data_IF_085951804135
#
_entry.id   IF_085951804135
#
_cell.length_a   1.000
_cell.length_b   1.000
_cell.length_c   1.000
_cell.angle_alpha   90.00
_cell.angle_beta   90.00
_cell.angle_gamma   90.00
#
_symmetry.space_group_name_H-M   'P 1'
#
loop_
_entity.id
_entity.type
_entity.pdbx_description
1 polymer ?
#
# COMPACT_ATOMS: atom_id res chain seq x y z
N UNK A 1 4.67 11.10 -38.49
CA UNK A 1 6.27 10.79 -37.96
C UNK A 1 6.47 9.04 -38.77
N UNK A 2 7.33 9.21 -39.34
CA UNK A 2 8.15 7.82 -40.32
C UNK A 2 9.07 7.25 -39.03
N UNK A 3 8.75 5.73 -39.09
CA UNK A 3 9.66 5.24 -38.43
C UNK A 3 11.10 5.02 -38.42
N UNK A 4 11.68 5.52 -39.92
CA UNK A 4 12.90 5.96 -40.17
C UNK A 4 13.27 7.15 -39.59
N UNK A 5 12.78 8.29 -38.84
CA UNK A 5 12.88 9.56 -37.84
C UNK A 5 12.95 9.08 -36.17
N UNK A 6 12.59 7.91 -36.27
CA UNK A 6 12.22 7.74 -34.59
C UNK A 6 13.33 7.04 -34.28
N UNK A 7 13.74 7.30 -32.76
CA UNK A 7 14.35 6.46 -31.78
C UNK A 7 13.85 4.94 -31.56
N UNK A 8 13.73 4.26 -32.11
CA UNK A 8 13.09 2.84 -31.79
C UNK A 8 14.20 1.75 -32.51
N UNK A 9 14.40 1.46 -31.27
CA UNK A 9 15.08 -0.17 -31.32
C UNK A 9 14.87 -0.99 -30.42
N UNK A 10 14.05 -2.44 -31.03
CA UNK A 10 14.10 -3.66 -30.92
C UNK A 10 14.88 -4.30 -30.70
N UNK A 11 14.11 -5.35 -29.47
CA UNK A 11 14.83 -6.19 -28.92
C UNK A 11 15.01 -7.70 -29.46
N UNK A 12 15.51 -9.26 -30.47
CA UNK A 12 14.93 -10.13 -30.84
C UNK A 12 14.88 -10.91 -29.77
N UNK A 13 15.44 -11.32 -28.54
CA UNK A 13 15.39 -12.01 -27.18
C UNK A 13 14.51 -11.04 -26.28
N UNK A 14 14.59 -12.14 -25.15
CA UNK A 14 14.15 -11.62 -23.93
C UNK A 14 15.17 -11.03 -22.78
N UNK A 15 15.06 -9.61 -22.16
CA UNK A 15 16.20 -9.23 -21.74
C UNK A 15 16.61 -10.16 -20.49
N UNK A 16 17.03 -10.41 -19.42
CA UNK A 16 17.54 -11.12 -18.49
C UNK A 16 17.07 -10.62 -17.50
N UNK A 17 16.77 -9.36 -17.54
CA UNK A 17 16.51 -8.59 -16.23
C UNK A 17 15.06 -8.73 -16.07
N UNK A 18 14.10 -9.12 -17.22
CA UNK A 18 13.01 -9.03 -16.91
C UNK A 18 11.81 -10.21 -16.77
N UNK A 19 11.55 -10.23 -15.68
CA UNK A 19 10.56 -11.26 -15.42
C UNK A 19 9.46 -11.76 -16.07
N UNK A 20 8.43 -10.38 -15.69
CA UNK A 20 7.25 -10.41 -16.08
C UNK A 20 6.57 -9.87 -17.54
N UNK A 21 5.92 -10.89 -17.94
CA UNK A 21 5.62 -10.50 -19.59
C UNK A 21 5.41 -8.87 -20.23
N UNK A 22 5.14 -7.97 -19.46
CA UNK A 22 4.79 -6.51 -19.62
C UNK A 22 5.81 -6.20 -19.54
N UNK A 23 6.92 -6.29 -18.66
CA UNK A 23 8.30 -5.43 -18.51
C UNK A 23 9.40 -5.83 -19.74
N UNK A 24 8.89 -7.46 -20.10
CA UNK A 24 9.82 -8.29 -21.72
C UNK A 24 9.26 -7.50 -22.85
N UNK A 25 7.94 -7.32 -23.01
CA UNK A 25 7.54 -6.67 -24.14
C UNK A 25 8.03 -4.87 -23.99
N UNK A 26 7.63 -4.33 -23.27
CA UNK A 26 8.15 -2.76 -23.11
C UNK A 26 9.78 -2.89 -23.29
N UNK A 27 10.50 -3.57 -22.83
CA UNK A 27 11.83 -3.32 -23.59
C UNK A 27 12.09 -3.81 -24.49
N UNK A 28 11.87 -4.88 -25.18
CA UNK A 28 12.01 -5.34 -26.75
C UNK A 28 11.69 -4.56 -27.51
N UNK A 29 10.00 -3.92 -27.40
CA UNK A 29 9.64 -2.87 -28.16
C UNK A 29 10.18 -1.72 -27.78
N UNK A 30 10.91 -1.34 -27.22
CA UNK A 30 11.91 -0.38 -27.08
C UNK A 30 10.85 0.98 -26.79
N UNK A 31 10.29 0.69 -25.94
CA UNK A 31 9.09 1.37 -24.78
C UNK A 31 10.06 2.22 -23.80
N UNK A 32 10.30 1.21 -23.33
CA UNK A 32 11.23 2.18 -22.17
C UNK A 32 12.68 1.27 -22.03
N UNK A 33 13.57 2.03 -21.57
CA UNK A 33 14.98 1.86 -20.59
C UNK A 33 15.13 2.30 -19.60
N UNK A 34 16.18 1.15 -19.09
CA UNK A 34 16.41 0.84 -17.36
C UNK A 34 17.31 1.85 -17.51
N UNK A 35 17.62 2.82 -16.32
CA UNK A 35 18.63 3.51 -16.15
C UNK A 35 19.64 3.09 -15.00
N UNK A 36 18.75 2.79 -13.84
CA UNK A 36 19.09 1.89 -12.51
C UNK A 36 17.90 1.27 -11.98
N UNK A 37 18.33 0.65 -10.70
CA UNK A 37 17.34 -0.13 -9.76
C UNK A 37 16.36 0.65 -9.85
N UNK A 38 15.29 0.42 -10.96
CA UNK A 38 13.64 0.54 -10.31
C UNK A 38 14.10 2.16 -11.04
N UNK A 39 14.52 2.41 -11.88
CA UNK A 39 14.70 3.98 -12.80
C UNK A 39 14.73 3.49 -13.83
N UNK A 40 13.59 4.20 -15.01
CA UNK A 40 13.37 4.25 -16.23
C UNK A 40 13.16 4.92 -17.44
N UNK A 41 13.99 5.14 -17.98
CA UNK A 41 13.51 6.19 -19.07
C UNK A 41 12.03 6.04 -20.17
N UNK A 42 11.11 6.85 -20.02
CA UNK A 42 10.11 6.45 -20.92
C UNK A 42 10.75 7.13 -22.56
N UNK A 43 10.82 6.10 -23.42
CA UNK A 43 11.00 6.85 -24.82
C UNK A 43 10.17 6.95 -25.55
N UNK A 44 10.22 7.07 -26.57
CA UNK A 44 8.90 8.62 -27.72
C UNK A 44 7.67 7.53 -27.76
N UNK A 45 7.87 6.22 -27.65
CA UNK A 45 6.41 5.43 -27.70
C UNK A 45 5.87 5.44 -26.55
N UNK A 46 6.82 5.01 -25.60
CA UNK A 46 6.01 5.22 -24.32
C UNK A 46 5.31 6.53 -24.11
N UNK A 47 5.87 7.36 -24.40
CA UNK A 47 5.92 8.76 -24.05
C UNK A 47 3.94 9.43 -24.82
N UNK A 48 4.04 8.54 -25.66
CA UNK A 48 2.83 8.55 -26.37
C UNK A 48 1.73 7.90 -25.58
N UNK A 49 1.90 6.23 -24.60
CA UNK A 49 0.89 5.57 -24.80
C UNK A 49 0.56 7.18 -22.82
N UNK A 50 1.86 6.92 -22.50
CA UNK A 50 1.51 8.30 -20.93
C UNK A 50 0.31 9.26 -21.53
N UNK A 51 0.85 9.74 -22.42
CA UNK A 51 -0.01 10.68 -23.02
C UNK A 51 -1.56 10.65 -22.84
N UNK A 52 -1.91 9.25 -23.77
CA UNK A 52 -3.00 9.03 -23.93
C UNK A 52 -3.59 8.86 -22.60
N UNK A 53 -3.19 8.09 -21.61
CA UNK A 53 -3.77 7.85 -20.35
C UNK A 53 -3.77 8.74 -19.68
N UNK A 54 -2.57 10.03 -19.45
CA UNK A 54 -3.21 10.67 -19.01
C UNK A 54 -4.61 11.58 -19.20
N UNK A 55 -4.44 11.69 -20.83
CA UNK A 55 -5.75 12.34 -21.35
C UNK A 55 -7.16 11.72 -20.76
N UNK A 56 -6.98 10.24 -20.42
CA UNK A 56 -8.21 9.75 -20.24
C UNK A 56 -8.48 9.75 -18.45
N UNK A 57 -7.26 9.87 -17.86
CA UNK A 57 -7.35 10.39 -16.40
C UNK A 57 -8.02 11.74 -15.83
N UNK A 58 -7.30 13.13 -16.97
CA UNK A 58 -7.80 14.28 -16.97
C UNK A 58 -8.97 14.73 -17.66
N UNK A 59 -9.76 13.77 -18.12
CA UNK A 59 -11.29 14.15 -18.80
C UNK A 59 -12.11 13.37 -17.85
N UNK A 60 -11.71 11.78 -16.88
CA UNK A 60 -12.69 11.34 -15.78
C UNK A 60 -12.76 12.31 -14.51
N UNK A 61 -11.37 12.90 -14.20
CA UNK A 61 -11.33 13.71 -13.06
C UNK A 61 -11.68 15.22 -13.40
N UNK A 62 -11.47 16.07 -14.69
CA UNK A 62 -11.97 17.21 -14.28
C UNK A 62 -14.12 17.17 -14.97
N UNK A 63 -14.35 16.15 -15.06
CA UNK A 63 -15.70 16.10 -15.47
C UNK A 63 -16.32 16.08 -14.07
N UNK A 64 -15.59 15.58 -12.73
CA UNK A 64 -16.06 15.39 -10.95
C UNK A 64 -15.87 17.23 -10.80
N UNK A 65 -15.50 18.28 -11.32
CA UNK A 65 -14.89 19.41 -10.76
C UNK A 65 -13.63 19.31 -10.43
N UNK A 66 -13.00 18.30 -10.14
CA UNK A 66 -11.34 17.98 -9.79
C UNK A 66 -10.73 19.25 -10.84
N UNK A 67 -10.08 19.68 -9.88
CA UNK A 67 -8.67 21.15 -10.47
C UNK A 67 -7.51 20.11 -10.78
N UNK A 68 -6.85 20.33 -11.64
CA UNK A 68 -5.47 20.10 -12.26
C UNK A 68 -4.89 21.21 -11.79
N UNK A 69 -3.77 21.05 -10.62
CA UNK A 69 -2.24 21.54 -10.06
C UNK A 69 -1.24 20.89 -10.45
N UNK A 70 0.03 21.18 -9.80
CA UNK A 70 1.28 20.67 -10.02
C UNK A 70 2.31 20.85 -8.22
N UNK A 71 2.50 20.29 -7.66
CA UNK A 71 2.77 20.51 -6.62
C UNK A 71 4.51 20.20 -6.61
N UNK A 72 5.46 21.00 -5.29
CA UNK A 72 6.92 20.72 -5.35
C UNK A 72 7.04 19.15 -5.67
N UNK A 73 8.16 18.48 -5.74
CA UNK A 73 8.63 17.41 -5.37
C UNK A 73 9.71 17.50 -4.41
N UNK A 74 10.32 18.48 -4.64
CA UNK A 74 11.42 18.68 -2.99
C UNK A 74 10.44 19.43 -2.10
N UNK A 75 10.33 18.50 -0.92
CA UNK A 75 9.26 18.66 0.09
C UNK A 75 10.35 18.99 1.36
N UNK A 76 9.92 20.27 2.04
CA UNK A 76 10.35 20.35 3.32
C UNK A 76 10.07 19.56 4.23
N UNK A 77 11.13 18.86 5.35
CA UNK A 77 10.86 18.19 6.23
C UNK A 77 9.84 18.39 7.12
N UNK A 78 9.85 19.88 7.27
CA UNK A 78 9.04 20.62 8.12
C UNK A 78 7.61 20.24 8.31
N UNK A 79 6.96 19.80 6.82
CA UNK A 79 5.95 19.34 6.99
C UNK A 79 5.22 18.13 7.24
N UNK A 80 6.25 17.03 7.27
CA UNK A 80 6.32 15.88 7.30
C UNK A 80 6.70 15.79 8.73
N UNK A 81 7.24 16.83 9.93
CA UNK A 81 7.30 16.72 10.81
C UNK A 81 6.09 17.29 11.50
N UNK A 82 5.52 17.96 11.01
CA UNK A 82 4.45 18.24 11.77
C UNK A 82 3.39 17.36 11.05
N UNK A 83 2.62 16.91 10.14
CA UNK A 83 1.96 15.35 10.20
C UNK A 83 2.56 14.12 11.26
N UNK A 84 3.79 14.30 11.43
CA UNK A 84 4.46 12.75 12.17
C UNK A 84 4.53 11.95 11.42
N UNK A 85 4.62 11.68 10.50
CA UNK A 85 4.85 10.74 8.87
C UNK A 85 6.34 10.90 8.85
N UNK A 86 7.35 12.13 9.39
CA UNK A 86 8.57 11.98 8.95
C UNK A 86 9.52 11.13 9.08
N UNK A 87 9.09 10.30 10.50
CA UNK A 87 10.35 9.34 11.23
C UNK A 87 9.73 7.93 10.68
N UNK A 88 8.50 7.72 10.51
CA UNK A 88 7.54 6.98 10.01
C UNK A 88 8.77 6.49 8.11
N UNK A 89 8.48 7.56 7.60
CA UNK A 89 8.77 7.46 6.10
C UNK A 89 10.08 7.28 5.71
N UNK A 90 11.06 7.95 6.99
CA UNK A 90 12.64 7.67 6.36
C UNK A 90 12.90 6.63 7.35
N UNK A 91 12.61 6.49 8.00
CA UNK A 91 13.29 5.32 9.24
C UNK A 91 12.34 4.05 9.28
N UNK A 92 11.33 3.89 9.49
CA UNK A 92 10.70 2.68 9.82
C UNK A 92 10.38 2.07 8.30
N UNK A 93 9.64 2.64 7.75
CA UNK A 93 9.56 2.46 5.99
C UNK A 93 10.61 2.16 5.68
N UNK A 94 11.23 3.01 5.44
CA UNK A 94 12.65 3.69 4.92
C UNK A 94 12.13 3.80 3.22
N UNK A 95 11.09 4.15 2.79
CA UNK A 95 10.14 4.57 2.21
C UNK A 95 10.67 6.03 0.92
N UNK A 96 10.64 6.82 2.19
CA UNK A 96 10.97 8.55 1.44
C UNK A 96 12.74 8.85 1.43
N UNK A 97 12.90 9.22 0.25
CA UNK A 97 14.48 9.83 0.15
C UNK A 97 14.58 11.17 0.65
N UNK A 98 15.20 10.79 1.94
CA UNK A 98 15.84 11.83 2.57
C UNK A 98 17.48 12.59 1.85
N UNK A 99 17.36 13.89 1.59
CA UNK A 99 18.92 14.78 1.44
C UNK A 99 18.57 15.46 2.40
N UNK A 100 19.89 16.19 2.80
CA UNK A 100 20.63 17.24 3.18
C UNK A 100 21.12 18.44 2.47
N UNK A 101 20.44 19.31 2.36
CA UNK A 101 20.82 20.47 0.97
C UNK A 101 22.05 21.28 1.62
N UNK A 102 22.55 22.21 0.37
CA UNK A 102 23.58 22.60 1.00
C UNK A 102 23.95 23.94 1.83
N UNK A 103 23.07 24.22 2.53
CA UNK A 103 22.23 25.29 3.80
C UNK A 103 21.71 24.57 4.86
N UNK A 104 22.23 22.88 4.94
CA UNK A 104 21.82 21.75 5.82
C UNK A 104 20.22 21.63 6.52
N UNK A 105 19.46 22.01 5.27
CA UNK A 105 18.01 21.98 5.76
C UNK A 105 17.79 20.38 5.09
N UNK A 106 17.12 19.83 6.32
CA UNK A 106 16.50 18.91 5.62
C UNK A 106 15.01 18.42 4.51
N UNK A 107 15.37 17.90 3.64
CA UNK A 107 14.50 17.72 2.59
C UNK A 107 14.18 16.21 2.47
N UNK A 108 12.84 16.05 1.68
CA UNK A 108 12.89 14.84 0.65
C UNK A 108 11.92 14.80 -0.39
N UNK A 109 12.41 13.80 -1.37
CA UNK A 109 11.68 13.69 -2.67
C UNK A 109 10.47 13.05 -2.45
N UNK A 110 9.51 13.56 -2.45
CA UNK A 110 7.68 13.45 -1.97
C UNK A 110 7.08 11.91 -3.00
N UNK A 111 7.11 10.66 -1.69
CA UNK A 111 6.56 9.70 -1.83
C UNK A 111 5.26 10.32 -2.33
N UNK A 112 4.20 11.13 -1.82
CA UNK A 112 3.17 11.34 -1.96
C UNK A 112 2.79 12.81 -1.30
N UNK A 113 1.90 13.63 -1.51
CA UNK A 113 1.75 14.75 -1.10
C UNK A 113 0.55 15.52 -0.04
N UNK A 114 0.03 14.67 0.96
CA UNK A 114 -0.71 14.63 1.76
C UNK A 114 -0.60 15.50 2.39
N UNK A 115 0.91 16.50 3.17
CA UNK A 115 1.57 17.44 3.68
C UNK A 115 1.30 18.60 2.78
N UNK A 116 1.33 18.45 1.55
CA UNK A 116 1.82 19.93 0.94
C UNK A 116 1.07 19.97 0.26
N UNK A 117 -0.23 19.72 0.24
CA UNK A 117 -1.29 20.14 -0.46
C UNK A 117 -2.20 20.73 1.05
N UNK A 118 -2.18 19.64 1.93
CA UNK A 118 -2.76 20.48 3.38
C UNK A 118 -2.20 21.85 3.57
N UNK A 119 -1.01 21.93 3.67
CA UNK A 119 -0.20 23.38 3.85
C UNK A 119 -0.96 24.03 2.65
N UNK A 120 -0.86 24.30 1.83
CA UNK A 120 -1.60 25.47 0.97
C UNK A 120 -3.18 25.13 0.99
N UNK A 121 -3.78 24.23 1.41
CA UNK A 121 -5.23 24.40 1.88
C UNK A 121 -5.31 25.14 3.06
N UNK A 122 -4.47 25.21 4.25
CA UNK A 122 -4.73 25.62 5.12
C UNK A 122 -4.05 27.04 4.80
N UNK A 123 -3.63 27.61 3.91
CA UNK A 123 -3.05 29.19 3.49
C UNK A 123 -4.51 29.83 2.96
N UNK A 124 -5.01 28.73 1.66
CA UNK A 124 -6.55 29.43 0.99
C UNK A 124 -7.52 29.45 0.78
N UNK A 125 -7.98 28.12 1.95
CA UNK A 125 -9.37 28.41 2.42
C UNK A 125 -9.03 28.46 3.38
N UNK A 126 -10.28 30.04 3.54
CA UNK A 126 -10.07 31.12 4.17
C UNK A 126 -12.19 31.02 4.47
N UNK A 127 -12.98 30.32 4.25
CA UNK A 127 -13.93 30.31 4.59
C UNK A 127 -14.83 29.02 3.67
N UNK A 128 -16.12 28.50 4.69
CA UNK A 128 -16.53 26.80 4.42
C UNK A 128 -17.40 27.16 2.85
N UNK A 129 -17.31 28.53 2.48
CA UNK A 129 -18.52 28.58 1.06
C UNK A 129 -17.37 28.14 0.33
N UNK A 130 -15.52 28.09 0.26
CA UNK A 130 -14.91 28.00 -0.73
C UNK A 130 -15.08 26.05 -1.39
N UNK A 131 -16.08 25.60 0.00
CA UNK A 131 -15.52 23.82 0.04
C UNK A 131 -17.09 23.69 -0.21
N UNK A 132 -17.28 22.31 -0.96
CA UNK A 132 -15.80 21.51 -1.59
C UNK A 132 -15.06 21.69 -2.61
N UNK A 133 -13.45 21.19 -2.16
CA UNK A 133 -12.38 21.93 -2.85
C UNK A 133 -12.04 20.19 -3.72
N UNK A 134 -12.01 20.00 -4.36
CA UNK A 134 -10.63 19.04 -5.06
C UNK A 134 -9.60 19.24 -6.28
N UNK A 135 -8.69 19.02 -5.54
CA UNK A 135 -7.36 19.44 -6.49
C UNK A 135 -6.95 18.15 -6.69
N UNK A 136 -5.82 17.99 -7.55
CA UNK A 136 -5.23 16.58 -7.98
C UNK A 136 -4.07 17.25 -9.11
N UNK A 137 -3.64 15.67 -9.40
CA UNK A 137 -2.23 16.40 -10.21
C UNK A 137 -1.47 14.83 -10.91
N UNK A 138 -1.08 15.23 -12.25
CA UNK A 138 -0.64 14.03 -12.71
C UNK A 138 1.28 14.53 -12.87
N UNK A 139 1.92 13.48 -11.64
CA UNK A 139 3.31 13.71 -11.05
C UNK A 139 4.00 12.96 -10.75
N UNK A 140 5.74 12.98 -11.27
CA UNK A 140 6.39 11.70 -10.41
C UNK A 140 6.11 11.41 -9.16
N UNK A 141 6.55 10.57 -8.52
CA UNK A 141 6.78 9.85 -7.06
C UNK A 141 8.52 9.71 -6.96
N UNK A 142 8.65 9.69 -5.85
CA UNK A 142 9.99 8.83 -5.84
C UNK A 142 9.72 8.06 -4.44
N UNK A 143 9.77 6.74 -4.30
CA UNK A 143 9.67 5.29 -3.20
C UNK A 143 11.37 4.85 -3.27
N UNK A 144 11.92 4.62 -2.12
CA UNK A 144 13.11 3.77 -2.24
C UNK A 144 12.81 2.65 -1.99
N UNK A 145 12.38 2.18 -2.95
CA UNK A 145 11.77 0.74 -3.12
C UNK A 145 12.75 -0.40 -2.67
N UNK A 146 13.14 -1.01 -1.49
CA UNK A 146 14.42 -1.98 -1.25
C UNK A 146 14.56 -2.71 -2.19
N UNK A 147 13.28 -3.51 -2.78
CA UNK A 147 13.39 -4.73 -3.91
C UNK A 147 12.78 -3.94 -4.91
N UNK A 148 12.81 -3.09 -5.86
CA UNK A 148 12.42 -2.97 -7.22
C UNK A 148 12.37 -4.00 -7.84
N UNK A 149 11.50 -4.17 -8.82
CA UNK A 149 11.14 -5.50 -9.80
C UNK A 149 9.80 -5.11 -10.74
N UNK A 150 9.83 -5.83 -11.72
CA UNK A 150 8.82 -5.92 -12.32
C UNK A 150 8.48 -4.73 -13.43
N UNK A 151 9.42 -4.08 -14.05
CA UNK A 151 9.89 -2.95 -14.64
C UNK A 151 8.82 -1.54 -14.18
N UNK A 152 7.57 -1.10 -14.77
CA UNK A 152 6.86 -0.33 -14.24
C UNK A 152 6.03 -0.49 -13.47
N UNK A 153 5.61 -1.93 -12.97
CA UNK A 153 5.10 -2.25 -11.43
C UNK A 153 5.46 -1.76 -10.65
N UNK A 154 6.42 -1.47 -9.83
CA UNK A 154 7.27 -1.62 -8.89
C UNK A 154 8.54 -0.68 -9.14
N UNK A 155 8.65 0.66 -9.34
CA UNK A 155 9.79 1.45 -9.48
C UNK A 155 10.30 2.15 -8.53
N UNK A 156 11.55 2.78 -8.11
CA UNK A 156 11.38 3.69 -7.15
C UNK A 156 11.32 4.94 -7.75
N UNK A 157 11.08 5.64 -9.00
CA UNK A 157 10.83 6.54 -10.07
C UNK A 157 9.69 6.43 -10.47
N UNK A 158 8.45 6.84 -10.20
CA UNK A 158 7.33 6.49 -11.11
C UNK A 158 6.06 8.06 -11.12
N UNK A 159 5.30 7.58 -12.05
CA UNK A 159 4.37 8.73 -12.39
C UNK A 159 2.98 8.16 -11.67
N UNK A 160 2.13 9.23 -11.10
CA UNK A 160 1.09 8.94 -10.23
C UNK A 160 0.10 10.31 -10.48
N UNK A 161 -1.07 9.69 -10.60
CA UNK A 161 -1.93 10.85 -10.28
C UNK A 161 -2.67 10.72 -8.99
N UNK A 162 -1.96 11.85 -8.07
CA UNK A 162 -2.54 11.95 -7.04
C UNK A 162 -3.91 12.79 -6.41
N UNK A 163 -5.08 12.62 -6.29
CA UNK A 163 -6.14 13.95 -5.50
C UNK A 163 -6.26 13.92 -4.31
N UNK A 164 -7.02 15.08 -3.62
CA UNK A 164 -6.89 15.11 -2.69
C UNK A 164 -8.35 16.33 -2.57
N UNK A 165 -8.99 16.05 -1.38
CA UNK A 165 -10.30 16.70 -1.33
C UNK A 165 -10.89 17.22 0.19
N UNK A 166 -11.48 18.44 -0.08
CA UNK A 166 -11.24 19.07 1.40
C UNK A 166 -13.25 19.42 1.73
N UNK A 167 -13.60 18.96 2.58
CA UNK A 167 -15.02 19.20 2.97
C UNK A 167 -15.19 19.91 4.67
N UNK A 168 -16.66 19.99 4.18
CA UNK A 168 -17.43 20.76 5.59
C UNK A 168 -18.04 19.66 6.65
N UNK A 169 -17.91 18.23 6.06
CA UNK A 169 -18.58 17.57 6.57
C UNK A 169 -18.63 15.96 6.07
N UNK A 170 -18.69 15.08 6.85
CA UNK A 170 -18.94 14.03 6.43
C UNK A 170 -19.45 13.16 5.26
N UNK A 171 -20.72 14.16 5.14
CA UNK A 171 -21.79 13.75 3.88
C UNK A 171 -20.94 14.38 2.62
N UNK A 172 -20.33 15.35 2.75
CA UNK A 172 -19.75 15.89 1.81
C UNK A 172 -18.62 15.25 1.13
N UNK A 173 -17.53 14.92 2.13
CA UNK A 173 -16.70 13.90 1.82
C UNK A 173 -16.88 12.61 1.09
N UNK A 174 -18.35 12.25 1.25
CA UNK A 174 -18.82 10.77 0.68
C UNK A 174 -19.18 10.85 -0.49
N UNK A 175 -20.21 12.37 -0.79
CA UNK A 175 -20.26 12.25 -2.06
C UNK A 175 -18.97 12.50 -3.43
N UNK A 176 -17.96 13.08 -2.91
CA UNK A 176 -16.99 13.09 -3.50
C UNK A 176 -15.87 11.82 -3.61
N UNK A 177 -16.29 11.32 -2.49
CA UNK A 177 -15.33 9.80 -2.58
C UNK A 177 -16.12 9.14 -3.62
N UNK A 178 -17.81 8.91 -3.63
CA UNK A 178 -18.41 8.58 -4.44
C UNK A 178 -18.03 8.34 -6.54
N UNK A 179 -18.05 10.00 -6.18
CA UNK A 179 -17.31 10.60 -7.58
C UNK A 179 -16.10 10.27 -8.29
N UNK A 180 -15.73 10.04 -7.15
CA UNK A 180 -14.66 9.60 -7.32
C UNK A 180 -13.92 8.01 -8.12
N UNK A 181 -15.15 7.17 -7.18
CA UNK A 181 -15.12 5.75 -7.57
C UNK A 181 -15.33 5.74 -8.94
N UNK A 182 -16.79 6.49 -9.37
CA UNK A 182 -16.95 5.95 -10.40
C UNK A 182 -16.03 6.69 -11.84
N UNK A 183 -15.47 8.09 -11.12
CA UNK A 183 -14.37 8.37 -12.12
C UNK A 183 -13.24 7.06 -12.32
N UNK A 184 -12.70 6.56 -11.84
CA UNK A 184 -12.01 5.70 -11.56
C UNK A 184 -12.38 4.26 -12.78
N UNK A 185 -13.38 4.11 -12.19
CA UNK A 185 -14.20 3.06 -13.09
C UNK A 185 -14.38 3.09 -14.53
N UNK A 186 -14.71 4.61 -14.56
CA UNK A 186 -14.22 5.10 -16.44
C UNK A 186 -12.88 4.98 -16.72
N UNK A 187 -12.10 5.76 -15.55
CA UNK A 187 -10.70 5.73 -16.23
C UNK A 187 -10.10 4.28 -16.63
N UNK A 188 -10.47 3.19 -15.82
CA UNK A 188 -9.76 1.76 -16.07
C UNK A 188 -10.78 1.00 -17.24
N UNK A 189 -12.16 1.65 -17.79
CA UNK A 189 -12.83 0.92 -18.28
C UNK A 189 -12.39 1.79 -19.86
N UNK A 190 -12.47 2.57 -20.29
CA UNK A 190 -12.06 3.52 -20.87
C UNK A 190 -10.27 2.72 -21.73
N UNK A 191 -9.53 2.64 -20.27
CA UNK A 191 -8.12 2.21 -20.89
C UNK A 191 -8.65 0.48 -21.15
N UNK A 192 -9.36 -0.15 -21.30
CA UNK A 192 -9.43 -1.13 -21.80
C UNK A 192 -9.18 -2.41 -20.85
N UNK A 193 -9.15 -2.36 -19.71
CA UNK A 193 -8.67 -2.96 -18.31
C UNK A 193 -9.65 -3.71 -18.02
N UNK A 194 -9.55 -5.22 -17.38
CA UNK A 194 -10.41 -5.82 -16.65
C UNK A 194 -10.06 -5.76 -15.34
N UNK A 195 -11.11 -5.05 -14.00
CA UNK A 195 -10.28 -4.62 -13.26
C UNK A 195 -11.94 -5.08 -11.85
N UNK A 196 -11.04 -4.55 -10.29
CA UNK A 196 -12.51 -5.20 -9.49
C UNK A 196 -11.52 -3.81 -8.20
N UNK A 197 -13.08 -3.00 -7.75
CA UNK A 197 -13.18 -2.21 -6.79
C UNK A 197 -12.68 -2.68 -5.70
N UNK A 198 -11.93 -3.01 -4.32
CA UNK A 198 -11.86 -3.89 -3.23
C UNK A 198 -11.69 -2.95 -1.93
N UNK A 199 -12.46 -3.74 -0.61
CA UNK A 199 -11.90 -2.98 0.48
C UNK A 199 -10.43 -3.63 0.84
N UNK A 200 -10.02 -2.26 0.82
CA UNK A 200 -8.54 -2.15 1.42
C UNK A 200 -8.13 -1.60 2.89
N UNK A 201 -6.86 -1.83 3.42
CA UNK A 201 -6.45 -1.41 4.19
C UNK A 201 -6.21 0.23 4.38
N UNK A 202 -6.10 1.14 5.32
CA UNK A 202 -6.12 3.02 4.74
C UNK A 202 -3.96 2.76 4.63
N UNK A 203 -3.68 1.74 5.17
CA UNK A 203 -2.39 2.00 5.74
C UNK A 203 -1.80 3.71 6.23
N UNK A 204 -0.14 3.23 6.40
CA UNK A 204 0.17 4.75 6.49
C UNK A 204 -0.17 5.86 6.73
N UNK A 205 -1.33 5.83 5.41
CA UNK A 205 -1.66 7.19 4.66
C UNK A 205 -3.17 7.81 6.32
N UNK A 206 -3.20 6.28 6.59
CA UNK A 206 -4.56 6.77 7.72
C UNK A 206 -5.85 6.63 6.88
N UNK A 207 -7.16 7.00 7.88
CA UNK A 207 -8.38 7.01 7.30
C UNK A 207 -9.06 5.64 7.63
N UNK A 208 -10.32 6.36 7.57
CA UNK A 208 -11.99 5.10 7.73
C UNK A 208 -12.08 4.66 6.74
N UNK A 209 -12.02 4.85 5.27
CA UNK A 209 -12.32 4.21 3.96
C UNK A 209 -11.48 4.06 3.15
N UNK A 210 -10.72 2.93 2.61
CA UNK A 210 -9.77 2.71 1.88
C UNK A 210 -10.51 1.77 0.92
N UNK A 211 -10.18 2.10 -0.66
CA UNK A 211 -10.80 0.85 -1.98
C UNK A 211 -9.51 1.13 -2.92
N UNK A 212 -9.18 0.16 -3.46
CA UNK A 212 -8.14 -0.60 -4.17
C UNK A 212 -8.70 -0.86 -5.36
N UNK A 213 -8.38 -0.12 -6.38
CA UNK A 213 -8.82 -0.76 -8.02
C UNK A 213 -7.45 -1.98 -8.58
N UNK A 214 -8.18 -3.16 -8.47
CA UNK A 214 -7.41 -4.17 -8.64
C UNK A 214 -7.76 -4.83 -10.26
N UNK A 215 -6.19 -4.58 -11.02
CA UNK A 215 -6.45 -5.22 -12.49
C UNK A 215 -6.03 -6.63 -12.07
N UNK A 216 -7.14 -7.49 -13.33
CA UNK A 216 -7.06 -9.05 -12.78
C UNK A 216 -5.87 -9.36 -13.64
N UNK A 217 -4.50 -9.97 -13.24
CA UNK A 217 -3.53 -10.55 -13.34
C UNK A 217 -2.86 -11.57 -12.57
N UNK A 218 -2.34 -12.50 -13.12
CA UNK A 218 -1.34 -13.23 -12.54
C UNK A 218 0.12 -13.02 -12.06
N UNK A 219 0.40 -11.83 -12.71
CA UNK A 219 1.50 -11.28 -11.86
C UNK A 219 1.27 -10.68 -11.10
N UNK A 220 0.51 -10.17 -10.48
CA UNK A 220 -0.03 -9.06 -9.47
C UNK A 220 0.45 -9.40 -8.28
N UNK A 221 0.88 -8.82 -7.11
CA UNK A 221 1.55 -9.04 -6.20
C UNK A 221 0.13 -9.20 -4.68
N UNK A 222 -0.86 -8.18 -5.10
CA UNK A 222 -1.91 -8.38 -4.32
C UNK A 222 -2.84 -9.13 -4.18
N UNK A 223 -3.23 -10.07 -3.48
CA UNK A 223 -4.37 -11.11 -3.51
C UNK A 223 -5.14 -10.85 -2.95
N UNK A 224 -6.83 -10.29 -3.94
CA UNK A 224 -8.01 -10.33 -3.82
C UNK A 224 -9.03 -11.58 -3.32
N UNK A 225 -9.84 -11.11 -2.23
CA UNK A 225 -10.75 -12.40 -2.11
C UNK A 225 -11.89 -11.18 -2.42
N UNK A 226 -13.08 -12.41 -2.88
CA UNK A 226 -14.46 -11.86 -3.42
C UNK A 226 -15.41 -12.93 -3.41
N UNK A 227 -16.18 -12.54 -3.45
CA UNK A 227 -17.54 -13.64 -3.63
C UNK A 227 -18.26 -14.12 -4.74
N UNK A 228 -18.36 -15.16 -5.32
CA UNK A 228 -19.03 -15.51 -6.49
C UNK A 228 -20.12 -14.69 -6.78
N UNK A 229 -21.39 -14.03 -5.80
CA UNK A 229 -22.37 -13.21 -6.49
C UNK A 229 -21.96 -11.80 -6.72
N UNK A 230 -20.11 -11.81 -6.29
CA UNK A 230 -19.75 -10.20 -6.49
C UNK A 230 -20.09 -8.99 -5.91
N UNK A 231 -20.73 -8.81 -4.31
CA UNK A 231 -20.89 -8.37 -3.58
C UNK A 231 -20.15 -8.02 -2.52
N UNK A 232 -18.99 -8.74 -2.42
CA UNK A 232 -17.74 -8.50 -1.78
C UNK A 232 -16.46 -8.64 -2.21
N UNK A 233 -15.60 -8.21 -2.08
CA UNK A 233 -14.19 -8.28 -2.91
C UNK A 233 -13.36 -7.21 -1.88
N UNK A 234 -12.07 -7.99 -1.08
CA UNK A 234 -11.22 -7.07 -0.49
C UNK A 234 -9.71 -7.66 -0.61
N UNK A 235 -9.41 -6.78 -0.37
CA UNK A 235 -7.34 -7.24 -0.40
C UNK A 235 -6.82 -8.05 0.61
N UNK A 236 -6.83 -9.50 0.50
CA UNK A 236 -6.30 -10.13 1.92
C UNK A 236 -6.04 -9.85 2.99
N UNK A 237 -5.23 -8.46 2.80
CA UNK A 237 -4.68 -7.51 4.32
C UNK A 237 -6.46 -7.15 4.86
N UNK A 238 -7.31 -6.93 4.33
CA UNK A 238 -8.55 -6.14 4.77
C UNK A 238 -9.51 -7.39 4.71
N UNK A 239 -9.59 -8.19 4.37
CA UNK A 239 -10.51 -9.54 4.03
C UNK A 239 -11.08 -9.90 5.04
N UNK A 240 -12.70 -9.95 5.90
CA UNK A 240 -13.32 -10.69 6.87
C UNK A 240 -13.71 -11.66 6.37
N UNK A 241 -13.37 -13.19 7.59
CA UNK A 241 -14.31 -14.20 7.38
C UNK A 241 -15.48 -14.47 8.36
N UNK A 242 -16.32 -15.20 7.43
CA UNK A 242 -16.98 -15.71 8.57
C UNK A 242 -16.53 -16.97 9.51
N UNK A 243 -16.57 -17.27 10.92
CA UNK A 243 -15.76 -17.92 11.43
C UNK A 243 -17.07 -19.27 10.96
N UNK A 244 -16.53 -20.64 11.02
CA UNK A 244 -17.11 -21.57 10.83
C UNK A 244 -18.10 -21.96 12.05
N UNK A 245 -18.88 -22.67 12.17
CA UNK A 245 -19.90 -23.34 13.32
C UNK A 245 -19.10 -23.84 14.32
N UNK A 246 -19.07 -23.51 15.44
CA UNK A 246 -18.45 -23.91 17.07
C UNK A 246 -18.73 -25.18 17.11
N UNK A 247 -17.52 -26.53 16.41
CA UNK A 247 -17.06 -27.60 17.00
C UNK A 247 -16.96 -27.69 18.92
N UNK A 248 -18.06 -28.72 19.75
CA UNK A 248 -17.55 -28.79 20.62
C UNK A 248 -16.01 -29.63 21.32
N UNK A 249 -15.37 -28.98 21.62
CA UNK A 249 -13.65 -29.57 21.90
C UNK A 249 -13.85 -30.95 22.40
N UNK A 250 -13.15 -32.24 21.98
CA UNK A 250 -13.86 -33.32 22.51
C UNK A 250 -13.13 -33.14 24.21
N UNK A 251 -12.25 -32.43 24.59
CA UNK A 251 -11.68 -32.30 25.84
C UNK A 251 -11.98 -31.99 26.59
N UNK A 252 -12.51 -31.96 28.11
CA UNK A 252 -13.32 -31.72 28.99
C UNK A 252 -12.17 -31.34 29.93
N UNK A 253 -10.99 -32.04 30.77
CA UNK A 253 -9.86 -31.84 31.30
C UNK A 253 -9.25 -31.92 30.75
N UNK A 254 -8.19 -31.15 32.00
CA UNK A 254 -6.58 -30.56 31.52
C UNK A 254 -5.61 -31.16 32.42
N UNK A 255 -4.80 -31.50 31.49
CA UNK A 255 -3.27 -32.23 32.28
C UNK A 255 -1.90 -31.53 31.49
N UNK A 256 -1.05 -31.45 32.18
CA UNK A 256 0.04 -31.59 31.19
C UNK A 256 1.26 -32.47 30.77
N UNK A 257 1.30 -32.49 29.12
CA UNK A 257 1.64 -34.24 28.64
C UNK A 257 2.82 -33.43 27.93
N UNK A 258 3.61 -34.34 27.90
CA UNK A 258 4.99 -34.67 26.92
C UNK A 258 5.17 -35.00 25.29
N UNK A 259 5.41 -33.75 25.02
CA UNK A 259 5.11 -33.30 23.40
C UNK A 259 6.23 -33.31 22.77
N UNK A 260 7.27 -33.95 22.63
CA UNK A 260 8.70 -34.36 22.25
C UNK A 260 8.51 -34.30 21.07
N UNK A 261 9.40 -33.56 20.39
CA UNK A 261 9.86 -33.22 18.70
C UNK A 261 8.30 -32.46 18.09
N UNK A 262 7.31 -31.93 18.59
CA UNK A 262 6.19 -31.43 17.95
C UNK A 262 6.58 -29.52 17.90
N UNK A 263 7.76 -29.05 17.34
CA UNK A 263 7.93 -27.89 17.21
C UNK A 263 6.82 -27.40 15.87
N UNK A 264 5.77 -27.86 15.21
CA UNK A 264 4.76 -27.18 15.03
C UNK A 264 3.19 -27.36 14.59
N UNK A 265 2.55 -26.80 14.71
CA UNK A 265 1.17 -27.40 14.59
C UNK A 265 0.73 -29.00 14.38
N UNK A 266 1.20 -29.13 12.79
CA UNK A 266 1.26 -30.27 12.03
C UNK A 266 1.89 -31.13 13.42
N UNK A 267 3.02 -31.09 13.45
CA UNK A 267 4.03 -32.12 14.07
C UNK A 267 2.85 -32.66 15.58
N UNK A 268 2.36 -31.63 16.07
CA UNK A 268 1.35 -31.87 17.63
C UNK A 268 0.27 -32.29 16.74
N UNK A 269 -0.36 -32.24 15.92
CA UNK A 269 -1.97 -32.33 15.48
C UNK A 269 -1.78 -34.20 14.99
N UNK A 270 -0.31 -34.45 14.41
CA UNK A 270 0.25 -36.04 13.91
C UNK A 270 0.22 -37.24 15.59
N UNK A 271 0.64 -36.27 16.53
CA UNK A 271 1.32 -36.71 17.88
C UNK A 271 0.26 -37.04 18.66
N UNK A 272 -1.25 -35.87 18.60
CA UNK A 272 -2.25 -35.94 19.68
C UNK A 272 -3.09 -36.68 18.91
N UNK A 273 -3.17 -36.74 17.65
CA UNK A 273 -4.30 -37.32 16.83
C UNK A 273 -5.58 -36.46 17.11
N UNK A 274 -5.52 -35.13 16.86
CA UNK A 274 -6.30 -34.36 16.96
C UNK A 274 -6.50 -33.21 15.90
N UNK A 275 -7.65 -32.48 15.52
CA UNK A 275 -7.45 -31.25 14.58
C UNK A 275 -6.99 -30.08 15.05
N UNK A 276 -6.17 -29.64 13.58
CA UNK A 276 -5.57 -27.79 14.18
C UNK A 276 -6.36 -27.32 14.36
N UNK A 277 -8.17 -27.41 14.34
CA UNK A 277 -8.82 -26.54 14.93
C UNK A 277 -9.40 -26.84 16.58
N UNK A 278 -8.33 -27.71 17.73
CA UNK A 278 -8.66 -28.13 18.60
C UNK A 278 -7.13 -27.77 19.43
N UNK A 279 -6.03 -26.92 18.41
CA UNK A 279 -5.04 -26.71 18.99
C UNK A 279 -5.26 -24.57 19.17
N UNK A 280 -4.35 -24.19 20.14
CA UNK A 280 -4.61 -22.94 20.03
C UNK A 280 -2.83 -22.43 20.14
N UNK A 281 -2.32 -21.56 19.01
CA UNK A 281 -0.98 -21.19 18.09
C UNK A 281 -0.85 -19.89 18.57
N UNK A 282 0.23 -19.98 19.60
CA UNK A 282 0.71 -19.46 20.34
C UNK A 282 1.69 -17.87 19.47
N UNK A 283 1.24 -16.77 18.74
CA UNK A 283 3.05 -16.09 18.36
C UNK A 283 3.00 -14.75 19.58
N UNK A 284 4.67 -15.16 19.84
CA UNK A 284 4.83 -13.81 20.56
C UNK A 284 5.36 -13.06 19.28
N UNK A 285 4.96 -11.61 19.52
CA UNK A 285 5.30 -10.77 19.11
C UNK A 285 6.28 -9.16 19.77
N UNK A 286 7.06 -8.87 19.77
CA UNK A 286 7.50 -7.80 19.34
C UNK A 286 7.17 -6.42 19.31
N UNK A 287 6.36 -5.23 19.95
CA UNK A 287 6.75 -3.95 19.09
C UNK A 287 7.42 -2.84 19.30
N UNK A 288 7.99 -1.88 18.74
CA UNK A 288 8.57 -0.83 19.09
C UNK A 288 8.05 0.03 18.58
N UNK A 289 7.37 0.86 19.88
CA UNK A 289 6.69 2.25 19.20
C UNK A 289 7.40 3.98 19.15
N UNK A 290 6.39 4.66 18.87
CA UNK A 290 7.07 5.99 18.39
C UNK A 290 8.19 6.87 19.17
N UNK A 291 7.92 6.53 20.64
CA UNK A 291 8.07 6.90 21.90
C UNK A 291 9.36 5.90 22.39
N UNK A 292 9.74 5.46 21.31
CA UNK A 292 11.24 4.29 21.62
C UNK A 292 10.49 3.02 22.87
N UNK A 293 9.22 2.61 23.05
CA UNK A 293 9.04 1.56 24.56
C UNK A 293 8.74 0.33 23.40
N UNK A 294 9.28 -0.60 24.25
CA UNK A 294 8.87 -2.11 23.55
C UNK A 294 8.35 -2.74 24.52
N UNK A 295 7.17 -3.30 23.75
CA UNK A 295 6.12 -4.47 24.26
C UNK A 295 5.87 -5.19 23.63
N UNK A 296 5.82 -6.32 24.30
CA UNK A 296 5.71 -7.85 23.89
C UNK A 296 3.80 -8.19 24.04
N UNK A 297 3.18 -8.57 22.89
CA UNK A 297 2.37 -8.95 22.51
C UNK A 297 2.26 -10.77 22.37
N UNK A 298 1.15 -11.36 22.94
CA UNK A 298 1.11 -12.83 22.62
C UNK A 298 -0.70 -12.87 22.14
N UNK A 299 -0.04 -13.38 20.87
CA UNK A 299 -1.68 -13.66 19.81
C UNK A 299 -1.71 -14.91 20.03
N UNK A 300 -3.26 -15.29 20.53
CA UNK A 300 -3.44 -16.74 20.63
C UNK A 300 -4.56 -16.82 19.88
N UNK A 301 -4.55 -17.86 18.33
CA UNK A 301 -5.22 -17.97 17.33
C UNK A 301 -5.37 -19.45 16.93
N UNK A 302 -6.19 -20.02 16.44
CA UNK A 302 -6.34 -21.27 16.01
C UNK A 302 -5.35 -21.90 15.55
N UNK A 303 -4.79 -23.28 15.42
CA UNK A 303 -4.01 -23.86 15.08
C UNK A 303 -3.88 -23.57 13.48
N UNK A 304 -4.83 -23.72 12.78
CA UNK A 304 -5.18 -23.80 11.41
C UNK A 304 -5.66 -22.30 10.94
N UNK A 305 -4.70 -21.67 11.50
CA UNK A 305 -5.27 -20.01 11.37
C UNK A 305 -3.48 -19.39 11.42
N UNK A 306 -3.66 -18.31 10.58
CA UNK A 306 -2.16 -16.93 10.77
C UNK A 306 -2.89 -15.85 11.29
N UNK A 307 -1.97 -15.08 11.83
CA UNK A 307 -1.75 -13.99 12.39
C UNK A 307 -1.66 -13.25 11.08
N UNK A 308 -2.84 -12.39 11.03
CA UNK A 308 -2.37 -11.46 9.72
C UNK A 308 -1.86 -9.83 10.66
N UNK A 309 -0.38 -9.60 10.01
CA UNK A 309 0.42 -9.00 10.61
C UNK A 309 -0.03 -7.40 10.27
N UNK A 310 -0.88 -7.29 9.31
CA UNK A 310 -1.94 -5.69 9.24
C UNK A 310 -2.73 -5.33 9.49
N UNK A 311 -3.69 -6.47 10.19
CA UNK A 311 -4.80 -6.72 11.15
C UNK A 311 -4.25 -6.33 12.72
N UNK A 312 -3.05 -7.14 13.03
CA UNK A 312 -2.67 -6.65 14.38
C UNK A 312 -2.12 -5.55 14.56
N UNK A 313 -1.25 -4.87 13.24
CA UNK A 313 -0.36 -3.69 13.66
C UNK A 313 -1.52 -2.74 13.58
N UNK A 314 -3.15 -2.38 12.97
CA UNK A 314 -3.85 -1.61 13.07
C UNK A 314 -4.43 -1.70 14.71
N UNK A 315 -4.85 -2.82 15.08
CA UNK A 315 -5.18 -3.32 16.59
C UNK A 315 -4.05 -2.50 17.28
N UNK A 316 -3.01 -3.08 16.90
CA UNK A 316 -2.06 -2.27 18.38
C UNK A 316 -1.79 -0.56 18.24
N UNK A 317 -1.77 -0.04 16.71
CA UNK A 317 -1.76 1.77 16.63
C UNK A 317 -2.82 2.00 17.46
N UNK A 318 -4.33 1.53 17.48
CA UNK A 318 -5.39 2.08 18.36
C UNK A 318 -5.33 1.46 19.82
N UNK A 319 -4.14 0.65 20.35
CA UNK A 319 -4.04 0.53 21.86
C UNK A 319 -2.43 1.45 22.55
N UNK A 320 -2.09 2.08 21.15
CA UNK A 320 -0.69 2.87 21.68
C UNK A 320 -0.96 4.28 22.37
N UNK A 321 -2.43 4.94 22.85
CA UNK A 321 -2.26 5.58 23.95
C UNK A 321 -2.14 5.06 25.17
N UNK A 322 -2.05 3.73 25.55
CA UNK A 322 -2.07 3.16 26.43
C UNK A 322 -0.75 2.81 26.83
N UNK A 323 0.22 3.42 26.18
CA UNK A 323 1.72 3.25 26.27
C UNK A 323 2.38 4.82 25.87
N UNK A 324 1.72 5.82 25.99
CA UNK A 324 1.88 7.35 25.85
C UNK A 324 3.06 7.14 24.58
N UNK A 325 2.22 6.56 23.24
CA UNK A 325 2.61 6.65 22.12
C UNK A 325 1.80 6.88 21.01
N UNK A 326 2.19 7.02 19.74
CA UNK A 326 1.05 7.60 18.61
C UNK A 326 0.87 6.66 17.73
N UNK A 327 2.09 5.65 17.17
CA UNK A 327 2.04 4.63 16.05
C UNK A 327 3.07 3.58 16.29
N UNK A 328 3.07 2.56 15.69
CA UNK A 328 3.88 1.63 16.19
C UNK A 328 4.80 1.80 14.81
N UNK A 329 6.07 1.63 15.17
CA UNK A 329 7.55 1.79 14.73
C UNK A 329 8.27 0.37 13.51
N UNK A 330 8.00 -0.55 14.78
CA UNK A 330 8.31 -2.15 14.43
C UNK A 330 7.24 -3.48 14.64
N UNK A 331 7.00 -3.98 13.94
CA UNK A 331 6.30 -5.35 14.72
C UNK A 331 7.19 -6.70 14.19
N UNK A 332 7.60 -7.31 15.53
CA UNK A 332 8.50 -8.22 14.57
C UNK A 332 8.50 -9.88 15.45
N UNK A 333 8.83 -11.13 15.13
CA UNK A 333 8.90 -11.91 15.86
C UNK A 333 10.36 -12.21 16.21
N UNK A 334 9.98 -12.20 18.21
CA UNK A 334 11.37 -12.13 18.54
C UNK A 334 12.07 -13.41 17.91
N UNK A 335 13.91 -13.38 17.91
CA UNK A 335 14.41 -14.62 17.64
C UNK A 335 14.41 -15.11 18.85
N UNK A 336 14.31 -16.84 18.05
CA UNK A 336 14.30 -17.74 19.30
C UNK A 336 14.80 -17.51 20.66
N UNK A 337 16.09 -17.28 20.60
CA UNK A 337 17.01 -17.06 21.73
C UNK A 337 16.31 -16.17 22.91
N UNK A 338 15.30 -15.11 22.57
CA UNK A 338 14.97 -13.88 23.17
C UNK A 338 13.25 -14.27 23.99
N UNK A 339 12.56 -15.82 23.16
CA UNK A 339 11.39 -16.28 23.50
C UNK A 339 11.78 -17.17 24.19
N UNK A 340 12.97 -17.72 24.88
CA UNK A 340 13.32 -18.66 25.73
C UNK A 340 13.56 -17.54 26.98
N UNK A 341 13.71 -16.60 27.36
CA UNK A 341 13.72 -16.02 28.26
C UNK A 341 11.99 -15.39 29.24
#
# INVERSE_FOLDING_TARGET
MRLSEMLLVTLREDPVEAEIPSHKLLLRAGYIRRIGSGIYAYLPMMWRVLKKVSQIVREEMDATGAQECLLPQLQPSELWKESGRWDTYTKAEGIMFALIDRQKRELGLGPTHEEVITTVAKDMIRSYRQLPLNLYQIQTKFRDEIRPRFGLMRGREFIMKDAYSFHTSEESLKKTYQAMDQAYRNMFSRSGLEFRAVEADSGAIGGSGSQEFMVLADAGEDEILYTEDGKYSANMEKAVSLPPDLEPSPYNTYEKLETPNTSTIDTLCQFLKCSATSVVKNVLYQIVYDNGMTVLVLVSIRGDQDVNEVKLQNELVKLADQYDATTVLALTVPEVATQEK
#
